data_IF_318187593909
#
_entry.id   IF_318187593909
#
_cell.length_a   1.000
_cell.length_b   1.000
_cell.length_c   1.000
_cell.angle_alpha   90.00
_cell.angle_beta   90.00
_cell.angle_gamma   90.00
#
_symmetry.space_group_name_H-M   'P 1'
#
loop_
_entity.id
_entity.type
_entity.pdbx_description
1 polymer ?
#
# COMPACT_ATOMS: atom_id res chain seq x y z
N UNK A 1 3.50 -27.86 -47.16
CA UNK A 1 4.05 -27.64 -45.83
C UNK A 1 4.53 -26.02 -45.59
N UNK A 2 3.66 -25.93 -44.38
CA UNK A 2 3.84 -24.97 -43.86
C UNK A 2 5.48 -24.44 -43.58
N UNK A 3 5.77 -22.91 -43.96
CA UNK A 3 7.24 -22.60 -43.58
C UNK A 3 7.37 -21.90 -41.63
N UNK A 4 8.72 -21.34 -41.85
CA UNK A 4 9.26 -22.07 -40.72
C UNK A 4 8.92 -21.33 -39.18
N UNK A 5 9.22 -21.76 -37.82
CA UNK A 5 9.38 -21.33 -37.05
C UNK A 5 9.62 -19.23 -36.55
N UNK A 6 8.95 -18.72 -35.65
CA UNK A 6 9.60 -17.58 -34.78
C UNK A 6 8.85 -17.22 -34.18
N UNK A 7 9.39 -16.96 -33.07
CA UNK A 7 9.30 -15.61 -32.15
C UNK A 7 8.12 -16.78 -30.52
N UNK A 8 9.21 -16.70 -29.81
CA UNK A 8 9.06 -17.49 -28.60
C UNK A 8 8.22 -15.34 -27.55
N UNK A 9 7.39 -15.81 -27.42
CA UNK A 9 6.37 -14.93 -26.30
C UNK A 9 5.90 -15.36 -25.31
N UNK A 10 7.36 -15.36 -24.22
CA UNK A 10 6.75 -14.81 -22.70
C UNK A 10 5.42 -14.53 -22.08
N UNK A 11 4.91 -15.85 -21.61
CA UNK A 11 3.95 -15.69 -20.73
C UNK A 11 4.40 -16.16 -19.25
N UNK A 12 5.24 -15.26 -18.44
CA UNK A 12 5.70 -15.87 -16.66
C UNK A 12 4.17 -15.91 -16.13
N UNK A 13 3.12 -16.46 -16.41
CA UNK A 13 2.46 -15.77 -15.24
C UNK A 13 2.70 -16.02 -13.28
N UNK A 14 3.76 -15.51 -13.37
CA UNK A 14 4.03 -15.01 -11.93
C UNK A 14 3.24 -13.84 -11.74
N UNK A 15 2.18 -14.00 -11.70
CA UNK A 15 0.69 -12.91 -10.88
C UNK A 15 1.29 -12.75 -9.58
N UNK A 16 2.31 -11.77 -8.86
CA UNK A 16 2.74 -11.63 -7.44
C UNK A 16 1.35 -11.07 -6.83
N UNK A 17 0.86 -12.62 -6.01
CA UNK A 17 0.08 -11.61 -4.27
C UNK A 17 0.90 -11.46 -3.48
N UNK A 18 1.62 -10.13 -3.39
CA UNK A 18 2.69 -10.20 -2.73
C UNK A 18 2.31 -8.09 -2.59
N UNK A 19 2.02 -8.03 -1.45
CA UNK A 19 2.28 -5.94 -1.39
C UNK A 19 0.67 -5.20 -0.98
N UNK A 20 -0.14 -6.58 -0.65
CA UNK A 20 -1.38 -5.48 -0.28
C UNK A 20 -1.47 -5.24 1.42
N UNK A 21 -1.94 -4.35 2.08
CA UNK A 21 -2.06 -4.54 3.84
C UNK A 21 -3.12 -5.91 4.13
N UNK A 22 -2.34 -6.51 4.53
CA UNK A 22 -4.00 -7.22 5.68
C UNK A 22 -4.61 -6.59 6.62
N UNK A 23 -5.67 -7.30 6.75
CA UNK A 23 -6.60 -6.78 7.96
C UNK A 23 -6.05 -6.54 9.45
N UNK A 24 -5.09 -7.33 9.89
CA UNK A 24 -4.35 -7.24 11.32
C UNK A 24 -3.49 -5.84 11.07
N UNK A 25 -2.82 -6.06 9.77
CA UNK A 25 -2.20 -4.80 9.46
C UNK A 25 -2.65 -3.75 9.90
N UNK A 26 -4.16 -3.51 9.14
CA UNK A 26 -5.01 -2.38 8.61
C UNK A 26 -5.10 -2.00 10.10
N UNK A 27 -5.61 -2.94 10.87
CA UNK A 27 -6.41 -2.96 11.94
C UNK A 27 -5.45 -2.41 13.38
N UNK A 28 -4.39 -2.59 13.29
CA UNK A 28 -2.94 -2.33 14.40
C UNK A 28 -2.66 -1.02 13.85
N UNK A 29 -2.43 -0.73 12.26
CA UNK A 29 -1.97 0.85 11.94
C UNK A 29 -3.10 1.72 12.64
N UNK A 30 -4.69 1.62 12.29
CA UNK A 30 -5.52 2.34 12.62
C UNK A 30 -5.82 3.07 14.27
N UNK A 31 -5.42 1.53 15.00
CA UNK A 31 -5.83 1.73 16.23
C UNK A 31 -4.16 2.67 16.89
N UNK A 32 -3.08 2.74 16.18
CA UNK A 32 -1.97 3.25 16.80
C UNK A 32 -2.36 5.27 15.99
N UNK A 33 -2.77 5.10 15.26
CA UNK A 33 -3.40 6.36 14.23
C UNK A 33 -4.21 7.01 15.32
N UNK A 34 -5.25 6.40 15.75
CA UNK A 34 -6.11 7.05 16.74
C UNK A 34 -5.40 6.88 18.39
N UNK A 35 -4.87 6.09 18.20
CA UNK A 35 -4.29 6.33 20.16
C UNK A 35 -3.33 7.42 20.48
N UNK A 36 -2.72 8.09 19.18
CA UNK A 36 -1.58 8.61 19.19
C UNK A 36 -2.14 10.34 18.91
N UNK A 37 -3.23 10.56 17.85
CA UNK A 37 -3.53 11.32 17.53
C UNK A 37 -4.68 11.96 17.42
N UNK A 38 -5.80 11.05 17.57
CA UNK A 38 -7.31 10.97 17.70
C UNK A 38 -7.91 12.49 18.46
N UNK A 39 -6.89 12.94 19.30
CA UNK A 39 -7.43 14.19 19.39
C UNK A 39 -6.98 15.99 19.48
N UNK A 40 -6.24 15.32 18.56
CA UNK A 40 -5.18 16.02 17.81
C UNK A 40 -6.02 17.32 16.51
N UNK A 41 -5.85 18.48 16.63
CA UNK A 41 -6.96 19.08 15.33
C UNK A 41 -6.42 18.73 13.93
N UNK A 42 -5.62 18.25 13.61
CA UNK A 42 -5.64 17.96 12.54
C UNK A 42 -5.53 15.89 12.00
N UNK A 43 -6.30 15.55 13.09
CA UNK A 43 -7.13 14.10 13.05
C UNK A 43 -7.91 13.77 11.55
N UNK A 44 -8.47 14.53 11.29
CA UNK A 44 -9.26 14.16 9.89
C UNK A 44 -8.57 14.24 8.66
N UNK A 45 -6.81 15.23 8.76
CA UNK A 45 -6.32 14.95 7.86
C UNK A 45 -5.71 13.71 8.07
N UNK A 46 -4.73 13.71 9.34
CA UNK A 46 -4.13 12.07 9.29
C UNK A 46 -4.87 11.07 9.07
N UNK A 47 -6.49 11.09 9.02
CA UNK A 47 -7.06 9.98 8.79
C UNK A 47 -6.91 10.01 7.36
N UNK A 48 -7.39 11.15 6.69
CA UNK A 48 -7.48 10.88 5.06
C UNK A 48 -6.25 10.42 4.25
N UNK A 49 -5.32 10.83 5.11
CA UNK A 49 -3.45 10.35 4.22
C UNK A 49 -3.48 9.11 4.70
N UNK A 50 -3.45 8.53 5.77
CA UNK A 50 -4.19 7.14 6.34
C UNK A 50 -4.36 5.96 4.96
N UNK A 51 -5.25 7.11 4.48
CA UNK A 51 -6.43 6.03 3.61
C UNK A 51 -5.88 5.97 2.26
N UNK A 52 -5.24 7.01 2.05
CA UNK A 52 -4.76 7.93 0.76
C UNK A 52 -3.24 6.83 0.39
N UNK A 53 -2.56 7.03 1.37
CA UNK A 53 -1.67 6.23 1.50
C UNK A 53 -1.26 4.27 1.23
N UNK A 54 -2.62 4.33 2.24
CA UNK A 54 -2.80 3.00 1.79
C UNK A 54 -3.61 2.61 0.37
N UNK A 55 -4.16 3.40 -0.32
CA UNK A 55 -4.23 2.80 -1.63
C UNK A 55 -3.35 3.13 -2.26
N UNK A 56 -2.40 4.19 -2.23
CA UNK A 56 -0.81 4.20 -2.93
C UNK A 56 -0.11 3.24 -2.81
N UNK A 57 -0.06 2.38 -1.54
CA UNK A 57 0.59 1.25 -1.43
C UNK A 57 0.32 0.30 -1.90
N UNK A 58 -0.99 -0.24 -1.69
CA UNK A 58 -1.69 -0.89 -2.62
C UNK A 58 -1.42 -1.24 -4.40
N UNK A 59 -1.58 -0.11 -4.30
CA UNK A 59 -1.72 0.05 -6.14
C UNK A 59 0.12 0.24 -6.99
N UNK A 60 0.65 0.39 -6.23
CA UNK A 60 2.12 0.26 -6.00
C UNK A 60 2.65 1.42 -6.91
N UNK A 61 2.49 2.43 -6.16
CA UNK A 61 2.74 3.76 -6.57
C UNK A 61 3.39 4.58 -5.59
N UNK A 62 4.45 5.28 -5.66
CA UNK A 62 4.84 6.26 -4.79
C UNK A 62 3.77 6.96 -3.46
N UNK A 63 4.30 6.69 -2.32
CA UNK A 63 3.96 7.34 -1.06
C UNK A 63 2.92 9.24 -1.71
N UNK A 64 4.23 9.60 -1.67
CA UNK A 64 4.10 11.00 -2.04
C UNK A 64 3.56 11.79 -1.01
N UNK A 65 3.38 13.55 -0.86
CA UNK A 65 3.24 14.31 -0.09
C UNK A 65 1.68 13.10 0.80
N UNK A 66 2.33 12.56 1.85
CA UNK A 66 1.39 12.22 2.69
C UNK A 66 2.27 12.83 4.61
N UNK A 67 1.38 13.12 5.10
CA UNK A 67 1.28 13.51 6.39
C UNK A 67 2.57 12.74 7.21
N UNK A 68 3.96 13.26 7.61
CA UNK A 68 4.70 12.16 8.05
C UNK A 68 4.88 11.29 9.49
N UNK A 69 3.75 11.45 9.99
CA UNK A 69 2.75 10.33 11.03
C UNK A 69 2.50 9.21 10.52
N UNK A 70 1.69 9.19 9.74
CA UNK A 70 0.89 8.49 8.64
C UNK A 70 2.03 7.84 7.95
N UNK A 71 2.79 8.02 7.30
CA UNK A 71 3.78 7.89 6.43
C UNK A 71 4.95 6.52 7.43
N UNK A 72 5.39 7.07 8.25
CA UNK A 72 5.82 6.03 9.44
C UNK A 72 4.95 4.68 9.98
N UNK A 73 3.99 5.20 10.20
CA UNK A 73 3.10 4.24 10.44
C UNK A 73 2.28 2.88 9.43
N UNK A 74 2.37 3.40 8.23
CA UNK A 74 2.14 3.14 6.90
C UNK A 74 3.64 1.54 6.89
N UNK A 75 4.62 2.47 7.07
CA UNK A 75 5.74 1.66 6.88
C UNK A 75 5.95 0.23 7.74
N UNK A 76 5.78 0.57 8.91
CA UNK A 76 6.05 -0.16 10.43
C UNK A 76 4.92 -1.21 9.84
N UNK A 77 3.51 -0.96 9.15
CA UNK A 77 2.90 -2.00 9.04
C UNK A 77 1.88 -2.49 7.54
N UNK A 78 3.40 -2.11 6.51
CA UNK A 78 3.08 -2.53 5.30
C UNK A 78 3.85 -3.65 5.20
N UNK A 79 2.72 -5.05 4.60
CA UNK A 79 3.74 -6.36 4.47
C UNK A 79 4.62 -6.41 3.52
N UNK A 80 5.81 -5.09 3.51
CA UNK A 80 6.22 -5.47 2.08
C UNK A 80 8.06 -6.54 2.82
#
# INVERSE_FOLDING_TARGET
MIGPANARLKDQIGGQTKNMFDKKSLDAMFSELRDNYELEPEWEEIQRDAHLGIARADGGVELGDIDPRVAEVLKKYNPS
#
